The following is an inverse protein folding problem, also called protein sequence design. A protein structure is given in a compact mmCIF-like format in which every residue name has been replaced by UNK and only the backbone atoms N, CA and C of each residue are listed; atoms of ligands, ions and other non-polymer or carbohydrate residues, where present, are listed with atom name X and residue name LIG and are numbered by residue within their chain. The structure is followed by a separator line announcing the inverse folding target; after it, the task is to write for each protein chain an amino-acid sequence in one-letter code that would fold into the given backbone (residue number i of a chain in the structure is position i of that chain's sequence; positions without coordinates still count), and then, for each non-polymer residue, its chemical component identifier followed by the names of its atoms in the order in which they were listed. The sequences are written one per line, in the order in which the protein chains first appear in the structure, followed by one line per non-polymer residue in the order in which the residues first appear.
data_IF_678950350522
#
_entry.id   IF_678950350522
#
_cell.length_a   1.000
_cell.length_b   1.000
_cell.length_c   1.000
_cell.angle_alpha   90.00
_cell.angle_beta   90.00
_cell.angle_gamma   90.00
#
_symmetry.space_group_name_H-M   'P 1'
#
loop_
_entity.id
_entity.type
_entity.pdbx_description
1 polymer ?
#
# COMPACT_ATOMS: atom_id res chain seq x y z
N UNK A 1 27.31 -27.64 -12.02
CA UNK A 1 27.65 -28.29 -11.64
C UNK A 1 29.81 -28.13 -11.20
N UNK A 2 30.40 -27.48 -10.43
CA UNK A 2 31.70 -27.73 -10.86
C UNK A 2 32.14 -28.79 -9.97
N UNK A 3 32.57 -29.62 -11.15
CA UNK A 3 33.03 -31.13 -10.73
C UNK A 3 34.46 -31.44 -9.47
N UNK A 4 34.88 -31.91 -9.03
CA UNK A 4 35.99 -32.44 -8.38
C UNK A 4 37.35 -32.27 -9.09
N UNK A 5 38.29 -31.31 -8.93
CA UNK A 5 39.53 -31.48 -9.29
C UNK A 5 40.12 -32.57 -8.67
N UNK A 6 40.63 -33.87 -9.48
CA UNK A 6 41.52 -35.28 -9.45
C UNK A 6 42.97 -34.87 -9.43
N UNK A 7 43.74 -35.25 -8.13
CA UNK A 7 45.15 -35.43 -9.02
C UNK A 7 45.77 -36.30 -7.93
N UNK A 8 47.16 -36.97 -8.63
CA UNK A 8 47.88 -37.92 -7.49
C UNK A 8 48.70 -37.36 -6.52
N UNK A 9 48.32 -37.39 -5.03
CA UNK A 9 48.34 -37.26 -3.96
C UNK A 9 47.55 -36.08 -3.68
N UNK A 10 47.75 -35.60 -2.13
CA UNK A 10 47.10 -34.86 -1.69
C UNK A 10 47.54 -32.76 -2.21
N UNK A 11 48.69 -32.71 -2.82
CA UNK A 11 49.08 -31.84 -3.24
C UNK A 11 48.56 -31.00 -4.58
N UNK A 12 47.70 -31.90 -5.15
CA UNK A 12 47.05 -31.57 -6.63
C UNK A 12 45.53 -31.71 -7.07
N UNK A 13 45.12 -31.07 -5.33
CA UNK A 13 43.30 -30.67 -5.66
C UNK A 13 43.41 -29.77 -4.81
N UNK A 14 42.55 -28.78 -6.10
CA UNK A 14 42.23 -27.23 -6.37
C UNK A 14 40.72 -27.39 -6.48
N UNK A 15 40.44 -26.07 -5.91
CA UNK A 15 38.76 -26.44 -6.28
C UNK A 15 38.76 -25.92 -7.70
N UNK A 16 39.31 -25.33 -8.43
CA UNK A 16 39.52 -24.80 -9.65
C UNK A 16 40.69 -25.45 -10.64
N UNK A 17 41.66 -25.27 -9.79
CA UNK A 17 43.24 -26.19 -10.42
C UNK A 17 43.48 -27.05 -9.62
N UNK A 18 44.33 -27.76 -9.72
CA UNK A 18 45.17 -28.78 -9.31
C UNK A 18 46.58 -28.00 -8.85
N UNK A 19 46.97 -27.09 -9.71
CA UNK A 19 48.54 -26.13 -10.05
C UNK A 19 47.97 -24.96 -10.66
N UNK A 20 48.59 -23.78 -10.22
CA UNK A 20 48.85 -22.81 -11.08
C UNK A 20 50.91 -22.17 -11.76
N UNK A 21 50.76 -21.49 -12.38
CA UNK A 21 52.00 -20.94 -12.78
C UNK A 21 51.90 -19.45 -13.27
N UNK A 22 50.09 -19.15 -13.30
CA UNK A 22 49.91 -17.67 -14.01
C UNK A 22 48.72 -17.37 -12.84
N UNK A 23 48.30 -15.82 -13.39
CA UNK A 23 47.70 -15.72 -12.12
C UNK A 23 45.70 -15.68 -12.66
N UNK A 24 45.56 -16.11 -11.37
CA UNK A 24 44.10 -16.00 -11.37
C UNK A 24 43.35 -15.18 -10.30
N UNK A 25 42.21 -14.85 -11.21
CA UNK A 25 41.54 -13.68 -10.82
C UNK A 25 40.13 -13.79 -10.38
N UNK A 26 38.93 -13.13 -9.74
CA UNK A 26 37.69 -12.64 -10.04
C UNK A 26 37.16 -14.18 -10.26
N UNK A 27 37.12 -15.24 -9.15
CA UNK A 27 37.06 -16.45 -9.14
C UNK A 27 36.10 -17.43 -8.63
N UNK A 28 35.18 -18.17 -8.44
CA UNK A 28 34.08 -18.68 -8.18
C UNK A 28 34.19 -19.95 -7.88
N UNK A 29 33.83 -20.79 -6.61
CA UNK A 29 33.55 -21.99 -6.49
C UNK A 29 32.79 -22.83 -5.53
N UNK A 30 32.05 -24.16 -5.52
CA UNK A 30 31.13 -24.38 -4.88
C UNK A 30 32.03 -25.28 -3.89
N UNK A 31 32.38 -25.02 -2.69
CA UNK A 31 32.76 -25.63 -1.93
C UNK A 31 32.32 -26.46 -0.98
N UNK A 32 31.04 -26.57 -1.37
CA UNK A 32 30.11 -28.34 -0.76
C UNK A 32 30.22 -29.23 -1.74
N UNK A 33 30.16 -29.21 -3.01
CA UNK A 33 30.47 -29.73 -4.01
C UNK A 33 31.88 -30.17 -4.32
N UNK A 34 32.56 -29.39 -4.60
CA UNK A 34 34.31 -29.83 -4.65
C UNK A 34 34.63 -30.02 -3.73
N UNK A 35 34.05 -30.16 -2.07
CA UNK A 35 35.05 -30.32 -1.12
C UNK A 35 36.04 -30.02 -0.98
N UNK A 36 36.52 -28.81 -1.46
CA UNK A 36 37.77 -27.91 -1.63
C UNK A 36 37.57 -26.56 -1.16
N UNK A 37 38.47 -26.30 0.01
CA UNK A 37 38.83 -24.99 1.02
C UNK A 37 39.58 -23.90 0.16
N UNK A 38 40.17 -24.56 -0.98
CA UNK A 38 41.41 -23.54 -1.33
C UNK A 38 41.06 -23.33 -3.39
N UNK A 39 40.68 -22.32 -4.01
CA UNK A 39 40.87 -22.71 -5.24
C UNK A 39 42.15 -23.48 -6.39
N UNK A 40 42.97 -23.28 -5.61
CA UNK A 40 44.34 -23.87 -6.38
C UNK A 40 44.77 -25.01 -4.89
N UNK A 41 46.16 -26.07 -5.57
CA UNK A 41 46.39 -26.65 -4.45
C UNK A 41 47.91 -26.38 -4.44
N UNK A 42 48.74 -25.95 -5.66
CA UNK A 42 50.11 -25.53 -5.27
C UNK A 42 50.36 -24.75 -6.37
N UNK A 43 51.35 -23.61 -6.54
CA UNK A 43 51.72 -22.61 -7.79
C UNK A 43 52.46 -21.49 -7.03
N UNK A 44 52.92 -20.88 -8.51
CA UNK A 44 54.08 -19.47 -7.98
C UNK A 44 52.74 -18.57 -8.84
N UNK A 45 51.53 -18.96 -9.28
CA UNK A 45 50.52 -18.11 -9.82
C UNK A 45 49.72 -16.89 -8.62
N UNK A 46 49.64 -15.57 -9.18
CA UNK A 46 48.65 -15.13 -7.62
C UNK A 46 47.20 -15.67 -8.27
N UNK A 47 46.66 -15.85 -6.70
CA UNK A 47 45.19 -15.90 -6.76
C UNK A 47 44.78 -14.45 -6.01
N UNK A 48 43.83 -13.88 -6.60
CA UNK A 48 43.45 -12.85 -6.30
C UNK A 48 41.63 -12.61 -6.58
N UNK A 49 40.86 -11.90 -5.72
CA UNK A 49 39.72 -11.81 -5.90
C UNK A 49 38.52 -13.09 -6.02
N UNK A 50 38.64 -13.86 -5.32
CA UNK A 50 38.66 -15.99 -5.40
C UNK A 50 38.17 -16.33 -4.26
N UNK A 51 36.73 -16.48 -4.69
CA UNK A 51 35.85 -17.15 -3.31
C UNK A 51 35.03 -18.10 -3.46
N UNK A 52 35.64 -19.32 -2.54
CA UNK A 52 34.91 -20.24 -1.90
C UNK A 52 32.79 -19.66 -1.68
N UNK A 53 32.41 -20.33 -2.19
CA UNK A 53 30.76 -19.75 -2.32
C UNK A 53 30.05 -21.90 -1.56
N UNK A 54 28.99 -21.13 -0.77
CA UNK A 54 28.05 -22.55 -0.66
C UNK A 54 27.56 -22.78 -2.17
N UNK A 55 26.96 -24.00 -2.27
CA UNK A 55 25.87 -24.25 -3.19
C UNK A 55 24.45 -23.16 -3.37
N UNK A 56 23.95 -22.85 -2.13
CA UNK A 56 23.04 -21.56 -2.00
C UNK A 56 23.42 -20.60 -2.76
N UNK A 57 24.74 -19.56 -2.18
CA UNK A 57 25.20 -18.77 -2.54
C UNK A 57 25.80 -18.86 -3.73
N UNK A 58 26.42 -19.96 -4.63
CA UNK A 58 26.79 -20.41 -5.89
C UNK A 58 25.21 -20.46 -7.23
N UNK A 59 23.81 -19.71 -6.19
CA UNK A 59 22.49 -20.15 -7.15
C UNK A 59 21.92 -18.69 -6.70
N UNK A 60 22.54 -17.55 -6.01
CA UNK A 60 22.43 -16.36 -6.70
C UNK A 60 23.38 -15.22 -7.36
N UNK A 61 22.70 -14.40 -8.06
CA UNK A 61 23.34 -13.63 -8.99
C UNK A 61 24.06 -12.52 -8.11
N UNK A 62 23.90 -12.31 -6.85
CA UNK A 62 24.43 -10.98 -5.56
C UNK A 62 26.08 -11.71 -5.46
N UNK A 63 26.05 -13.06 -5.52
CA UNK A 63 27.34 -14.02 -5.16
C UNK A 63 28.29 -13.22 -6.16
N UNK A 64 28.23 -12.82 -7.04
CA UNK A 64 28.91 -12.98 -8.96
C UNK A 64 29.03 -11.54 -8.48
N UNK A 65 29.50 -10.69 -7.94
CA UNK A 65 29.82 -9.30 -7.64
C UNK A 65 30.52 -8.61 -9.27
N UNK A 66 30.05 -7.80 -9.64
CA UNK A 66 30.79 -7.48 -10.96
C UNK A 66 30.40 -8.42 -11.76
N UNK A 67 29.84 -9.72 -12.15
CA UNK A 67 29.64 -10.05 -13.01
C UNK A 67 28.56 -9.71 -13.92
N UNK A 68 28.66 -9.93 -15.26
CA UNK A 68 27.54 -9.54 -15.97
C UNK A 68 26.19 -9.96 -16.13
N UNK A 69 25.49 -10.19 -14.78
CA UNK A 69 24.37 -11.84 -14.71
C UNK A 69 22.89 -11.50 -14.45
N UNK A 70 22.08 -11.68 -14.56
CA UNK A 70 20.75 -11.08 -14.10
C UNK A 70 20.03 -12.71 -13.58
N UNK A 71 19.03 -12.29 -13.05
CA UNK A 71 17.75 -13.49 -12.54
C UNK A 71 16.37 -13.17 -13.15
N UNK A 72 16.54 -12.06 -14.33
CA UNK A 72 15.36 -12.21 -15.31
C UNK A 72 16.19 -12.63 -16.78
N UNK A 73 15.01 -12.94 -17.35
CA UNK A 73 14.84 -13.36 -18.53
C UNK A 73 14.71 -12.59 -19.86
N UNK A 74 14.95 -12.17 -21.07
CA UNK A 74 14.95 -11.49 -21.94
C UNK A 74 15.67 -10.28 -21.79
N UNK A 75 17.03 -10.18 -20.77
CA UNK A 75 17.73 -9.25 -20.60
C UNK A 75 19.27 -8.81 -21.36
N UNK A 76 19.73 -8.09 -21.79
CA UNK A 76 21.44 -8.10 -22.20
C UNK A 76 22.31 -8.52 -21.58
N UNK A 77 22.24 -8.79 -20.28
CA UNK A 77 23.27 -9.35 -19.56
C UNK A 77 23.57 -10.87 -19.82
N UNK A 78 25.12 -11.36 -20.00
CA UNK A 78 25.60 -12.34 -20.33
C UNK A 78 25.63 -13.28 -19.92
N UNK A 79 25.07 -13.57 -18.72
CA UNK A 79 24.72 -14.68 -17.56
C UNK A 79 23.52 -14.50 -16.96
N UNK A 80 22.78 -15.53 -17.05
CA UNK A 80 22.00 -16.01 -16.30
C UNK A 80 21.82 -16.89 -15.28
N UNK A 81 21.20 -16.76 -14.11
CA UNK A 81 20.86 -17.78 -13.56
C UNK A 81 19.45 -17.67 -12.92
N UNK A 82 18.79 -19.06 -12.66
CA UNK A 82 17.23 -19.03 -12.21
C UNK A 82 17.85 -19.21 -10.68
N UNK A 83 17.35 -18.22 -10.00
CA UNK A 83 17.65 -17.87 -8.36
C UNK A 83 17.15 -19.25 -7.94
N UNK A 84 18.00 -19.86 -6.73
CA UNK A 84 18.03 -20.96 -5.98
C UNK A 84 17.90 -22.48 -6.88
N UNK A 85 17.56 -22.47 -8.17
CA UNK A 85 17.38 -23.47 -8.98
C UNK A 85 18.58 -24.02 -9.51
N UNK A 86 19.53 -23.16 -10.17
CA UNK A 86 20.91 -23.35 -11.04
C UNK A 86 21.82 -22.09 -10.99
N UNK A 87 23.17 -23.01 -11.40
CA UNK A 87 24.53 -22.12 -11.57
C UNK A 87 24.43 -21.00 -12.49
N UNK A 88 25.21 -20.36 -12.68
CA UNK A 88 25.64 -19.50 -13.72
C UNK A 88 25.35 -20.33 -14.99
N UNK A 89 24.27 -19.74 -16.36
CA UNK A 89 24.21 -20.47 -17.16
C UNK A 89 24.86 -18.90 -18.37
N UNK A 90 25.17 -19.64 -19.14
CA UNK A 90 26.01 -18.06 -20.26
C UNK A 90 24.62 -18.53 -21.37
N UNK A 91 23.89 -16.99 -21.44
CA UNK A 91 22.98 -16.69 -21.96
C UNK A 91 22.75 -16.76 -23.39
N UNK A 92 24.01 -16.96 -24.15
CA UNK A 92 23.77 -17.30 -25.38
C UNK A 92 23.99 -18.45 -26.16
N UNK A 93 23.68 -19.66 -25.22
CA UNK A 93 23.30 -20.77 -25.35
C UNK A 93 21.84 -21.27 -25.15
N UNK A 94 21.16 -19.90 -24.56
CA UNK A 94 19.60 -20.39 -24.59
C UNK A 94 18.84 -19.59 -25.14
N UNK A 95 17.56 -20.77 -25.63
CA UNK A 95 16.75 -19.55 -26.75
C UNK A 95 15.63 -18.93 -25.88
N UNK A 96 15.17 -18.03 -26.00
CA UNK A 96 14.22 -16.79 -25.66
C UNK A 96 12.92 -18.04 -25.30
N UNK A 97 11.89 -17.39 -24.33
CA UNK A 97 11.02 -18.07 -24.01
C UNK A 97 10.18 -16.93 -23.33
N UNK A 98 8.97 -16.16 -24.03
CA UNK A 98 8.54 -15.82 -22.85
C UNK A 98 6.70 -16.40 -22.43
N UNK A 99 6.85 -16.28 -21.06
CA UNK A 99 5.43 -16.91 -20.27
C UNK A 99 4.82 -15.77 -20.08
N UNK A 100 3.74 -15.40 -20.42
CA UNK A 100 2.73 -13.93 -20.20
C UNK A 100 1.72 -15.08 -19.69
N UNK A 101 1.44 -14.37 -18.43
CA UNK A 101 -0.20 -14.63 -17.45
C UNK A 101 -1.34 -13.84 -18.26
N UNK A 102 -2.33 -14.59 -18.62
CA UNK A 102 -3.88 -13.93 -19.07
C UNK A 102 -4.01 -12.86 -18.22
N UNK A 103 -4.47 -12.24 -18.82
CA UNK A 103 -5.09 -11.25 -18.50
C UNK A 103 -6.49 -11.63 -17.54
N UNK A 104 -7.67 -11.15 -16.32
CA UNK A 104 -8.46 -12.08 -16.20
C UNK A 104 -9.42 -10.76 -15.56
N UNK A 105 -11.01 -10.52 -15.91
CA UNK A 105 -11.93 -9.65 -16.03
C UNK A 105 -13.06 -10.36 -14.71
N UNK A 106 -13.24 -10.28 -13.20
CA UNK A 106 -14.57 -10.70 -12.85
C UNK A 106 -15.25 -9.40 -12.13
N UNK A 107 -16.11 -9.82 -12.08
CA UNK A 107 -17.02 -8.79 -11.29
C UNK A 107 -17.16 -9.51 -10.10
N UNK A 108 -17.05 -8.53 -9.23
CA UNK A 108 -16.84 -8.45 -7.78
C UNK A 108 -18.37 -9.41 -7.23
N UNK A 109 -17.74 -10.64 -6.21
CA UNK A 109 -18.28 -11.53 -5.65
C UNK A 109 -18.11 -11.93 -4.39
N UNK A 110 -17.05 -11.03 -3.74
CA UNK A 110 -16.80 -11.34 -1.97
C UNK A 110 -15.80 -12.68 -1.67
N UNK A 111 -15.31 -13.35 -3.09
CA UNK A 111 -14.52 -13.90 -3.32
C UNK A 111 -13.00 -14.21 -3.33
N UNK A 112 -12.23 -14.38 -2.65
CA UNK A 112 -10.87 -14.28 -2.48
C UNK A 112 -10.50 -14.90 -3.99
N UNK A 113 -9.60 -14.43 -4.59
CA UNK A 113 -8.97 -14.53 -5.79
C UNK A 113 -7.60 -15.63 -5.53
N UNK A 114 -7.31 -16.35 -6.59
CA UNK A 114 -6.07 -17.56 -6.52
C UNK A 114 -6.15 -17.93 -7.51
N UNK A 115 -4.89 -17.75 -7.79
CA UNK A 115 -4.36 -18.71 -9.73
C UNK A 115 -3.88 -17.52 -10.32
N UNK A 116 -4.53 -17.98 -12.00
CA UNK A 116 -4.63 -17.26 -12.96
C UNK A 116 -6.03 -17.41 -13.68
N UNK A 117 -5.42 -16.61 -15.14
CA UNK A 117 -6.59 -17.09 -16.07
C UNK A 117 -5.89 -18.08 -17.11
N UNK A 118 -4.77 -18.94 -16.62
CA UNK A 118 -3.88 -19.42 -17.82
C UNK A 118 -2.74 -18.60 -18.16
N UNK A 119 -1.49 -19.07 -18.74
CA UNK A 119 -0.11 -18.53 -19.97
C UNK A 119 -0.34 -19.31 -20.80
N UNK A 120 0.18 -18.19 -21.75
CA UNK A 120 0.27 -18.21 -23.21
C UNK A 120 1.88 -17.93 -23.47
N UNK A 121 2.71 -19.02 -23.91
CA UNK A 121 4.30 -19.30 -24.14
C UNK A 121 4.39 -19.01 -25.36
N UNK A 122 5.45 -17.95 -25.45
CA UNK A 122 6.08 -17.39 -26.90
C UNK A 122 7.33 -17.36 -26.86
N UNK A 123 7.92 -18.97 -28.09
CA UNK A 123 7.09 -19.76 -29.45
C UNK A 123 6.05 -20.15 -28.73
N UNK A 124 5.00 -20.67 -29.37
CA UNK A 124 4.09 -21.32 -28.96
C UNK A 124 4.43 -22.73 -29.26
N UNK A 125 5.36 -23.43 -29.70
CA UNK A 125 6.20 -24.50 -30.15
C UNK A 125 7.31 -24.65 -29.31
N UNK A 126 7.53 -24.34 -28.32
CA UNK A 126 8.72 -24.70 -27.29
C UNK A 126 8.56 -25.94 -27.51
N UNK A 127 10.18 -26.71 -26.93
CA UNK A 127 10.06 -27.99 -26.34
C UNK A 127 10.20 -28.03 -24.73
N UNK A 128 8.91 -28.45 -24.22
CA UNK A 128 8.86 -29.12 -22.55
C UNK A 128 9.50 -29.61 -22.19
N UNK A 129 10.66 -30.25 -22.98
CA UNK A 129 11.47 -31.54 -21.69
C UNK A 129 12.89 -29.93 -21.50
N UNK A 130 12.95 -28.83 -22.16
CA UNK A 130 13.59 -27.84 -21.45
C UNK A 130 12.91 -27.14 -20.49
N UNK A 131 12.42 -26.63 -20.18
CA UNK A 131 11.61 -25.82 -18.87
C UNK A 131 11.13 -27.37 -17.99
N UNK A 132 11.41 -26.26 -16.70
CA UNK A 132 11.51 -27.27 -15.28
C UNK A 132 10.86 -26.58 -14.67
N UNK A 133 10.60 -27.32 -13.23
CA UNK A 133 9.34 -26.49 -11.80
C UNK A 133 8.39 -26.56 -12.18
N UNK A 134 7.37 -26.06 -11.47
CA UNK A 134 6.08 -25.40 -11.22
C UNK A 134 5.47 -24.53 -11.40
N UNK A 135 5.01 -24.50 -12.56
CA UNK A 135 4.56 -22.83 -12.63
C UNK A 135 3.67 -22.33 -11.65
N UNK A 136 4.28 -20.83 -10.89
CA UNK A 136 3.25 -20.66 -9.58
C UNK A 136 2.51 -19.12 -10.14
N UNK A 137 1.53 -18.93 -9.81
CA UNK A 137 0.95 -17.83 -9.64
C UNK A 137 0.95 -16.81 -8.59
N UNK A 138 1.77 -15.43 -8.57
CA UNK A 138 1.97 -14.57 -7.76
C UNK A 138 2.00 -13.36 -8.04
N UNK A 139 1.95 -12.61 -7.23
CA UNK A 139 1.71 -10.92 -7.44
C UNK A 139 0.80 -10.51 -6.31
N UNK A 140 0.67 -9.02 -6.58
CA UNK A 140 -1.00 -8.55 -5.66
C UNK A 140 -2.60 -9.12 -6.08
N UNK A 141 -2.42 -9.93 -6.96
CA UNK A 141 -3.95 -10.64 -7.55
C UNK A 141 -4.01 -11.54 -6.56
N UNK A 142 -3.03 -12.61 -5.74
CA UNK A 142 -3.13 -13.45 -5.23
C UNK A 142 -3.73 -13.04 -3.55
N UNK A 143 -5.07 -13.52 -3.29
CA UNK A 143 -5.45 -12.95 -1.98
C UNK A 143 -6.22 -11.63 -2.20
N UNK A 144 -6.95 -11.19 -3.53
CA UNK A 144 -7.38 -9.99 -3.46
C UNK A 144 -9.05 -10.77 -3.88
N UNK A 145 -10.08 -9.38 -3.18
CA UNK A 145 -11.23 -9.68 -2.63
C UNK A 145 -12.28 -8.29 -3.21
N UNK A 146 -11.59 -7.41 -3.13
CA UNK A 146 -12.02 -6.01 -3.21
C UNK A 146 -11.83 -5.51 -4.59
N UNK A 147 -12.81 -5.05 -5.27
CA UNK A 147 -12.71 -3.77 -6.30
C UNK A 147 -11.36 -3.86 -6.62
N UNK A 148 -11.01 -3.41 -7.75
CA UNK A 148 -9.26 -3.01 -8.23
C UNK A 148 -8.90 -3.63 -9.26
N UNK A 149 -7.58 -3.24 -9.65
CA UNK A 149 -6.81 -3.83 -10.53
C UNK A 149 -5.20 -4.40 -9.58
N UNK A 150 -4.86 -5.39 -9.99
CA UNK A 150 -4.24 -6.70 -9.56
C UNK A 150 -3.34 -6.84 -10.80
N UNK A 151 -2.03 -7.48 -10.33
CA UNK A 151 -0.73 -8.13 -10.93
C UNK A 151 -0.82 -9.49 -10.74
N UNK A 152 -1.07 -10.24 -12.14
CA UNK A 152 -0.91 -11.62 -12.14
C UNK A 152 0.92 -11.65 -12.14
N UNK A 153 1.19 -11.77 -11.28
CA UNK A 153 3.03 -12.09 -11.74
C UNK A 153 3.15 -13.99 -11.69
N UNK A 154 4.19 -14.41 -12.43
CA UNK A 154 4.28 -16.02 -12.50
C UNK A 154 5.55 -15.93 -11.37
N UNK A 155 6.07 -17.39 -11.57
CA UNK A 155 7.54 -17.84 -11.11
C UNK A 155 7.71 -19.68 -11.02
N UNK A 156 8.44 -20.08 -10.42
CA UNK A 156 8.83 -21.83 -10.40
C UNK A 156 9.02 -22.04 -11.58
N UNK A 157 9.03 -21.95 -13.12
CA UNK A 157 9.78 -22.28 -13.73
C UNK A 157 11.26 -21.93 -14.23
N UNK A 158 12.01 -23.01 -14.43
CA UNK A 158 13.46 -22.42 -14.44
C UNK A 158 13.89 -23.68 -15.92
N UNK A 159 15.38 -23.50 -16.23
CA UNK A 159 15.89 -24.05 -17.51
C UNK A 159 17.38 -24.30 -17.37
N UNK A 160 17.83 -24.95 -18.26
CA UNK A 160 19.24 -25.98 -18.11
C UNK A 160 20.22 -24.90 -18.83
N UNK A 161 21.58 -25.06 -19.31
CA UNK A 161 22.53 -24.54 -20.52
C UNK A 161 21.99 -24.58 -21.49
N UNK A 162 21.59 -25.49 -21.93
CA UNK A 162 21.02 -25.70 -23.59
C UNK A 162 19.70 -25.57 -23.42
N UNK A 163 18.73 -25.06 -22.75
CA UNK A 163 16.79 -24.42 -22.39
C UNK A 163 16.69 -23.49 -22.75
N UNK A 164 16.21 -22.63 -21.92
CA UNK A 164 15.46 -21.41 -22.05
C UNK A 164 15.71 -20.15 -21.40
N UNK A 165 15.85 -19.24 -22.04
CA UNK A 165 16.00 -17.94 -21.24
C UNK A 165 14.36 -17.55 -20.64
N UNK A 166 13.93 -17.86 -19.68
CA UNK A 166 12.36 -17.79 -19.35
C UNK A 166 12.12 -15.86 -18.88
N UNK A 167 11.61 -15.80 -19.94
CA UNK A 167 11.10 -14.24 -19.28
C UNK A 167 9.50 -14.07 -18.99
N UNK A 168 9.18 -13.84 -17.58
CA UNK A 168 7.74 -13.81 -17.08
C UNK A 168 7.46 -12.80 -17.65
N UNK A 169 6.17 -12.49 -18.20
CA UNK A 169 5.01 -11.67 -18.17
C UNK A 169 4.47 -11.70 -17.75
N UNK A 170 3.82 -10.52 -16.66
CA UNK A 170 2.47 -10.29 -15.58
C UNK A 170 1.29 -9.96 -16.62
N UNK A 171 0.19 -10.52 -15.73
CA UNK A 171 -1.25 -10.14 -16.59
C UNK A 171 -1.87 -9.77 -15.87
N UNK A 172 -2.84 -9.23 -15.82
CA UNK A 172 -3.64 -8.20 -14.91
C UNK A 172 -4.98 -8.70 -14.52
N UNK A 173 -5.32 -8.77 -13.27
CA UNK A 173 -6.44 -8.95 -12.52
C UNK A 173 -7.62 -7.87 -12.58
N UNK A 174 -8.62 -7.34 -12.87
CA UNK A 174 -9.58 -6.71 -12.96
C UNK A 174 -10.71 -7.11 -11.98
N UNK A 175 -10.71 -6.80 -10.65
CA UNK A 175 -12.30 -7.36 -9.71
C UNK A 175 -13.33 -5.76 -10.22
N UNK A 176 -14.47 -6.05 -10.94
CA UNK A 176 -15.55 -5.24 -11.48
C UNK A 176 -16.10 -4.43 -10.34
N UNK A 177 -16.54 -3.93 -9.56
CA UNK A 177 -17.41 -3.43 -8.36
C UNK A 177 -17.32 -2.05 -7.99
N UNK A 178 -18.46 -1.30 -7.11
CA UNK A 178 -18.04 -0.12 -6.58
C UNK A 178 -17.06 -0.25 -5.74
N UNK A 179 -17.08 0.70 -4.87
CA UNK A 179 -15.72 0.91 -3.79
C UNK A 179 -16.26 2.03 -3.30
N UNK A 180 -17.25 2.58 -2.30
CA UNK A 180 -17.74 3.75 -1.87
C UNK A 180 -16.39 4.35 -0.52
N UNK A 181 -16.01 5.74 -1.39
CA UNK A 181 -15.49 6.13 0.23
C UNK A 181 -15.86 7.99 0.39
N UNK A 182 -16.44 8.40 1.56
CA UNK A 182 -16.93 9.68 2.09
C UNK A 182 -15.86 10.39 2.45
N UNK A 183 -15.59 11.49 2.34
CA UNK A 183 -15.05 12.46 2.86
C UNK A 183 -15.24 13.52 3.18
N UNK A 184 -14.98 14.06 4.36
CA UNK A 184 -15.38 15.53 4.94
C UNK A 184 -13.94 16.41 5.42
N UNK A 185 -14.39 17.64 4.82
CA UNK A 185 -12.63 18.61 4.78
C UNK A 185 -11.85 17.96 4.05
N UNK A 186 -11.92 17.70 3.33
CA UNK A 186 -10.83 16.56 2.62
C UNK A 186 -10.08 14.82 3.05
N UNK A 187 -11.09 14.67 4.20
CA UNK A 187 -10.24 13.57 5.44
C UNK A 187 -11.42 12.73 5.08
N UNK A 188 -10.99 11.09 4.55
CA UNK A 188 -11.20 9.96 4.75
C UNK A 188 -12.02 9.77 6.34
N UNK A 189 -13.77 9.67 5.99
CA UNK A 189 -14.80 9.59 7.19
C UNK A 189 -14.93 8.17 7.12
N UNK A 190 -14.14 7.09 7.77
CA UNK A 190 -14.49 5.85 7.93
C UNK A 190 -15.94 5.26 7.63
N UNK A 191 -16.49 4.02 7.12
CA UNK A 191 -17.81 3.77 7.39
C UNK A 191 -17.83 3.08 8.71
N UNK A 192 -19.03 3.03 9.54
CA UNK A 192 -19.00 3.01 10.93
C UNK A 192 -18.54 4.03 11.78
N UNK A 193 -18.18 5.12 11.00
CA UNK A 193 -16.91 5.87 12.37
C UNK A 193 -18.27 6.31 13.02
N UNK A 194 -17.95 5.84 14.30
CA UNK A 194 -18.73 7.00 16.07
C UNK A 194 -18.17 7.95 16.50
N UNK A 195 -17.30 8.41 16.24
CA UNK A 195 -16.22 9.56 16.39
C UNK A 195 -16.23 10.91 16.10
N UNK A 196 -17.34 11.46 16.04
CA UNK A 196 -17.10 13.20 15.65
C UNK A 196 -16.11 13.70 15.69
N UNK A 197 -15.40 14.78 14.22
CA UNK A 197 -14.05 15.20 15.07
C UNK A 197 -13.93 16.51 13.96
N UNK A 198 -13.27 17.54 14.39
CA UNK A 198 -13.07 18.35 13.62
C UNK A 198 -12.31 18.38 12.12
N UNK A 199 -11.60 17.03 11.82
CA UNK A 199 -10.60 16.71 11.54
C UNK A 199 -11.56 16.52 10.14
N UNK A 200 -12.31 15.77 9.39
CA UNK A 200 -12.68 15.27 9.02
C UNK A 200 -14.43 16.18 8.68
N UNK A 201 -14.38 17.10 9.87
CA UNK A 201 -15.80 18.02 9.43
C UNK A 201 -16.93 17.19 10.03
N UNK A 202 -17.04 16.06 10.78
CA UNK A 202 -18.31 15.37 11.29
C UNK A 202 -18.37 16.20 12.86
N UNK A 203 -17.87 17.03 13.20
CA UNK A 203 -17.60 18.20 14.43
C UNK A 203 -18.55 19.54 13.78
N UNK A 204 -19.53 19.96 13.52
CA UNK A 204 -20.30 21.28 13.51
C UNK A 204 -19.57 22.38 14.12
N UNK A 205 -18.86 21.84 15.83
CA UNK A 205 -18.45 23.06 16.46
C UNK A 205 -19.76 23.24 17.73
N UNK A 206 -19.52 24.79 18.47
CA UNK A 206 -20.38 24.70 19.01
C UNK A 206 -21.04 26.36 18.37
N UNK A 207 -22.23 26.30 18.21
CA UNK A 207 -22.99 27.53 17.53
C UNK A 207 -24.07 28.52 18.72
N UNK A 208 -24.26 29.57 18.34
CA UNK A 208 -25.64 29.77 19.06
C UNK A 208 -26.60 29.49 19.55
N UNK A 209 -27.75 29.06 19.63
CA UNK A 209 -28.74 28.83 19.70
C UNK A 209 -30.04 29.93 19.02
N UNK A 210 -30.43 29.61 18.01
CA UNK A 210 -31.25 30.43 17.16
C UNK A 210 -29.86 31.44 16.30
N UNK A 211 -29.00 31.10 16.71
CA UNK A 211 -27.94 32.30 15.91
C UNK A 211 -27.61 31.56 14.00
N UNK A 212 -26.21 31.80 13.83
CA UNK A 212 -26.04 31.43 12.16
C UNK A 212 -25.81 29.98 12.62
N UNK A 213 -26.87 29.34 11.19
CA UNK A 213 -26.63 27.80 11.29
C UNK A 213 -25.10 27.67 10.60
N UNK A 214 -24.09 26.15 10.92
CA UNK A 214 -23.33 25.92 9.91
C UNK A 214 -23.61 24.97 8.84
N UNK A 215 -23.01 24.81 7.72
CA UNK A 215 -23.22 23.78 6.49
C UNK A 215 -21.68 23.16 6.25
N UNK A 216 -21.89 22.15 6.05
CA UNK A 216 -20.79 20.77 5.70
C UNK A 216 -20.84 20.33 4.57
N UNK A 217 -20.08 20.59 3.50
CA UNK A 217 -20.18 19.37 2.64
C UNK A 217 -19.44 18.18 2.90
N UNK A 218 -19.84 16.92 2.57
CA UNK A 218 -19.56 15.82 2.30
C UNK A 218 -19.46 15.29 0.19
N UNK A 219 -18.29 14.90 0.35
CA UNK A 219 -18.15 14.03 -0.78
C UNK A 219 -18.30 12.75 -0.50
N UNK A 220 -18.84 12.00 -1.47
CA UNK A 220 -18.90 10.40 -2.50
C UNK A 220 -18.15 10.31 -3.43
N UNK A 221 -16.94 9.71 -2.68
CA UNK A 221 -15.85 9.11 -4.49
C UNK A 221 -16.46 7.53 -4.65
N UNK A 222 -16.41 7.39 -5.57
CA UNK A 222 -16.41 5.88 -6.37
C UNK A 222 -14.91 5.47 -6.89
N UNK A 223 -14.21 4.83 -5.60
CA UNK A 223 -12.71 4.33 -6.04
C UNK A 223 -12.76 3.30 -6.49
N UNK A 224 -13.76 2.90 -6.89
CA UNK A 224 -13.96 1.57 -7.67
C UNK A 224 -13.97 1.25 -9.37
N UNK A 225 -13.44 -0.18 -9.77
CA UNK A 225 -13.37 0.01 -11.12
C UNK A 225 -15.05 -0.24 -11.61
N UNK A 226 -15.96 -0.32 -10.84
CA UNK A 226 -17.60 -0.44 -11.06
C UNK A 226 -17.97 0.65 -10.89
N UNK A 227 -19.82 1.06 -11.84
CA UNK A 227 -20.56 1.91 -10.89
C UNK A 227 -20.91 1.76 -9.64
N UNK A 228 -21.10 2.48 -8.58
CA UNK A 228 -21.54 3.01 -7.57
C UNK A 228 -23.02 3.47 -7.90
N UNK A 229 -24.30 2.84 -7.28
CA UNK A 229 -25.74 3.21 -6.94
C UNK A 229 -25.58 3.33 -5.72
N UNK A 230 -26.15 4.77 -5.33
CA UNK A 230 -26.76 5.63 -4.42
C UNK A 230 -28.41 4.81 -4.18
N UNK A 231 -28.70 3.93 -3.35
CA UNK A 231 -30.21 2.97 -2.98
C UNK A 231 -31.22 3.66 -2.33
N UNK A 232 -30.82 4.84 -1.69
CA UNK A 232 -31.82 5.10 -0.86
C UNK A 232 -32.42 6.16 -1.41
N UNK A 233 -33.93 6.40 -0.75
CA UNK A 233 -34.88 7.38 -1.40
C UNK A 233 -35.31 8.32 0.02
N UNK A 234 -35.07 8.99 0.21
CA UNK A 234 -33.56 9.77 -0.13
C UNK A 234 -32.30 9.15 -0.20
N UNK A 235 -31.53 9.50 -0.94
CA UNK A 235 -29.92 9.20 -0.93
C UNK A 235 -29.31 9.17 0.37
N UNK A 236 -29.11 10.37 1.01
CA UNK A 236 -28.52 10.73 2.38
C UNK A 236 -29.57 11.09 3.25
N UNK A 237 -29.93 9.95 4.82
CA UNK A 237 -31.08 10.09 5.55
C UNK A 237 -30.07 10.22 6.47
N UNK A 238 -30.70 10.80 7.40
CA UNK A 238 -30.28 10.95 8.83
C UNK A 238 -31.28 10.66 10.14
N UNK A 239 -30.19 10.30 10.80
CA UNK A 239 -31.09 10.00 12.27
C UNK A 239 -31.04 10.43 13.64
N UNK A 240 -30.90 10.79 14.76
CA UNK A 240 -30.98 11.13 16.05
C UNK A 240 -31.13 12.56 15.86
N UNK A 241 -30.97 14.03 16.21
CA UNK A 241 -30.86 15.19 16.88
C UNK A 241 -31.39 15.55 15.46
N UNK A 242 -32.83 16.23 16.01
CA UNK A 242 -33.33 17.23 14.65
C UNK A 242 -32.88 18.22 14.39
N UNK A 243 -31.88 18.89 14.98
CA UNK A 243 -31.30 20.06 14.64
C UNK A 243 -29.69 19.64 13.15
N UNK A 244 -30.06 18.27 12.68
CA UNK A 244 -29.38 18.60 11.67
C UNK A 244 -30.62 18.27 10.60
N UNK A 245 -29.79 18.78 9.56
CA UNK A 245 -31.48 18.49 8.09
C UNK A 245 -29.58 18.19 7.13
N UNK A 246 -30.34 17.13 6.30
CA UNK A 246 -29.65 17.49 4.64
C UNK A 246 -30.49 18.38 3.69
N UNK A 247 -29.80 19.72 3.29
CA UNK A 247 -30.52 20.66 2.54
C UNK A 247 -30.21 20.89 0.99
N UNK A 248 -29.07 19.72 0.97
CA UNK A 248 -28.65 19.55 -0.64
C UNK A 248 -28.15 17.78 -0.74
N UNK A 249 -29.11 16.94 -1.52
CA UNK A 249 -28.59 15.86 -1.68
C UNK A 249 -27.76 15.57 -3.00
N UNK A 250 -27.08 14.07 -2.75
CA UNK A 250 -26.26 13.60 -4.02
C UNK A 250 -26.99 14.16 -5.47
N UNK A 251 -26.92 15.12 -7.10
CA UNK A 251 -27.65 14.97 -7.63
C UNK A 251 -27.75 14.19 -8.58
N UNK A 252 -27.55 12.96 -8.52
CA UNK A 252 -27.21 11.75 -9.07
C UNK A 252 -27.41 10.38 -8.16
N UNK A 253 -28.10 9.50 -8.37
CA UNK A 253 -27.82 8.08 -8.14
C UNK A 253 -26.95 7.37 -8.44
N UNK A 254 -26.38 7.47 -9.32
CA UNK A 254 -25.15 6.77 -10.02
C UNK A 254 -23.90 7.57 -9.55
N UNK A 255 -22.79 6.84 -9.70
CA UNK A 255 -21.51 7.57 -9.73
C UNK A 255 -20.57 6.34 -10.38
N UNK A 256 -20.24 7.29 -11.43
CA UNK A 256 -18.99 6.07 -12.32
C UNK A 256 -17.74 5.68 -11.63
N UNK A 257 -17.33 4.60 -12.20
CA UNK A 257 -15.68 4.60 -11.84
C UNK A 257 -15.23 5.87 -11.51
N UNK A 258 -14.17 5.63 -10.59
CA UNK A 258 -13.46 7.00 -10.48
C UNK A 258 -14.04 8.44 -10.11
N UNK A 259 -15.59 8.40 -10.48
CA UNK A 259 -16.27 9.43 -9.86
C UNK A 259 -16.71 10.02 -9.13
N UNK A 260 -17.30 11.53 -8.52
CA UNK A 260 -17.77 11.65 -7.40
C UNK A 260 -18.87 12.36 -7.12
N UNK A 261 -19.75 12.32 -5.91
CA UNK A 261 -20.76 13.35 -5.91
C UNK A 261 -20.70 14.31 -4.29
N UNK A 262 -21.28 15.21 -4.32
CA UNK A 262 -21.37 15.49 -2.62
C UNK A 262 -22.97 15.34 -2.66
N UNK A 263 -23.06 16.00 -0.77
CA UNK A 263 -24.29 16.39 -0.01
C UNK A 263 -23.57 17.49 1.05
N UNK A 264 -24.86 18.37 1.13
CA UNK A 264 -24.49 18.81 2.22
C UNK A 264 -25.43 19.05 3.47
N UNK A 265 -24.98 18.93 4.86
CA UNK A 265 -25.78 18.87 5.92
C UNK A 265 -25.26 20.32 6.49
N UNK A 266 -26.83 20.77 7.07
CA UNK A 266 -26.98 22.08 7.89
C UNK A 266 -27.34 21.86 9.16
N UNK A 267 -26.24 22.36 10.67
CA UNK A 267 -26.68 22.13 11.76
C UNK A 267 -26.90 23.62 12.49
N UNK A 268 -28.41 23.23 12.99
CA UNK A 268 -29.31 24.77 13.66
C UNK A 268 -29.09 24.11 14.86
N UNK A 269 -28.83 24.43 16.14
CA UNK A 269 -29.09 24.35 17.13
C UNK A 269 -30.29 24.95 18.34
N UNK A 270 -31.59 24.18 18.26
CA UNK A 270 -32.40 25.06 18.84
C UNK A 270 -32.78 24.57 20.36
N UNK A 271 -31.73 24.27 21.55
CA UNK A 271 -31.58 24.11 22.72
C UNK A 271 -29.52 24.07 22.88
N UNK A 272 -29.51 24.71 24.38
CA UNK A 272 -28.26 24.60 24.80
C UNK A 272 -28.10 22.68 24.58
N UNK A 273 -26.61 22.15 24.63
CA UNK A 273 -26.36 20.60 24.82
C UNK A 273 -25.89 20.43 23.05
N UNK A 274 -25.08 18.98 23.83
CA UNK A 274 -24.55 18.64 22.60
C UNK A 274 -25.68 17.76 21.81
N UNK A 275 -25.79 17.97 20.42
CA UNK A 275 -26.98 17.53 19.62
C UNK A 275 -25.69 16.54 18.92
N UNK A 276 -26.23 14.95 18.65
CA UNK A 276 -25.49 13.76 17.65
C UNK A 276 -26.62 13.88 16.39
N UNK A 277 -26.44 13.36 15.50
CA UNK A 277 -26.98 12.51 14.54
C UNK A 277 -26.02 11.42 13.89
N UNK A 278 -26.87 10.63 13.26
CA UNK A 278 -25.99 9.51 12.17
C UNK A 278 -26.78 9.88 10.82
N UNK A 279 -25.26 9.91 10.06
CA UNK A 279 -25.46 10.24 8.02
C UNK A 279 -25.54 8.51 7.93
N UNK A 280 -26.60 8.12 7.02
CA UNK A 280 -26.55 6.76 6.93
C UNK A 280 -26.92 7.23 5.01
N UNK A 281 -25.63 6.52 4.25
CA UNK A 281 -25.76 6.32 2.67
C UNK A 281 -26.22 5.14 2.17
N UNK A 282 -27.07 4.58 1.85
CA UNK A 282 -27.29 3.27 1.47
C UNK A 282 -26.90 3.14 0.08
N UNK A 283 -25.84 1.92 -0.60
CA UNK A 283 -25.36 2.19 -1.47
C UNK A 283 -25.47 0.81 -1.93
N UNK A 284 -24.29 0.29 -2.91
CA UNK A 284 -24.09 -1.08 -3.65
C UNK A 284 -22.79 -1.33 -3.44
N UNK A 285 -22.22 -0.95 -2.93
CA UNK A 285 -20.86 -1.35 -2.46
C UNK A 285 -20.96 -2.35 -1.34
N UNK A 286 -20.22 -3.54 -1.50
CA UNK A 286 -20.91 -5.20 -0.95
C UNK A 286 -20.85 -4.86 0.68
N UNK A 287 -19.57 -4.65 1.05
CA UNK A 287 -19.03 -4.82 2.40
C UNK A 287 -19.23 -3.39 3.43
N UNK A 288 -19.32 -1.97 2.10
CA UNK A 288 -19.65 -0.78 2.92
C UNK A 288 -21.48 -0.05 2.53
N UNK A 289 -22.48 -1.18 2.78
CA UNK A 289 -23.85 -0.75 2.50
C UNK A 289 -24.65 -1.52 3.91
N UNK A 290 -25.04 0.19 3.98
CA UNK A 290 -25.44 0.89 4.11
C UNK A 290 -23.59 1.75 4.20
N UNK A 291 -23.10 2.87 3.90
CA UNK A 291 -22.27 3.79 4.82
C UNK A 291 -22.87 4.47 5.77
N UNK A 292 -22.39 4.46 7.10
CA UNK A 292 -22.69 5.33 8.51
C UNK A 292 -21.64 5.48 9.47
N UNK A 293 -21.74 6.89 9.21
CA UNK A 293 -21.03 7.96 10.47
C UNK A 293 -21.78 8.60 11.04
N UNK A 294 -21.13 8.59 12.77
CA UNK A 294 -21.56 9.78 13.76
C UNK A 294 -21.00 11.24 12.96
N UNK A 295 -22.19 12.17 13.51
CA UNK A 295 -21.80 13.90 13.68
C UNK A 295 -22.34 14.17 14.72
N UNK A 296 -22.00 15.57 15.05
CA UNK A 296 -22.36 16.27 16.40
C UNK A 296 -22.11 17.40 16.12
N UNK A 297 -22.40 18.25 17.09
CA UNK A 297 -22.62 19.57 17.24
C UNK A 297 -23.19 20.38 18.62
N UNK A 298 -23.04 21.48 18.67
CA UNK A 298 -23.47 21.77 20.32
C UNK A 298 -24.01 23.57 20.07
N UNK A 299 -24.52 23.27 20.83
CA UNK A 299 -25.86 24.57 21.61
C UNK A 299 -25.27 25.33 22.41
N UNK A 300 -25.09 26.51 22.04
CA UNK A 300 -25.07 27.65 23.36
C UNK A 300 -26.10 28.86 23.62
N UNK A 301 -25.89 29.37 25.01
CA UNK A 301 -26.12 30.79 24.57
C UNK A 301 -25.61 31.63 24.07
N UNK A 302 -26.43 32.57 23.65
CA UNK A 302 -25.75 33.78 23.00
C UNK A 302 -25.04 34.37 24.43
N UNK A 303 -23.96 35.05 24.18
CA UNK A 303 -23.32 35.52 25.59
C UNK A 303 -23.97 36.88 25.30
N UNK A 304 -24.79 37.00 25.79
CA UNK A 304 -25.74 38.77 26.53
C UNK A 304 -24.81 39.00 27.24
N UNK A 305 -24.25 40.36 27.10
CA UNK A 305 -23.55 40.65 28.24
C UNK A 305 -24.36 40.52 29.56
N UNK A 306 -23.15 40.86 30.71
CA UNK A 306 -24.04 40.26 32.24
C UNK A 306 -24.92 41.43 32.29
N UNK A 307 -25.71 40.43 33.03
CA UNK A 307 -26.44 40.72 33.78
C UNK A 307 -26.26 42.09 35.30
N UNK A 308 -26.06 43.36 34.65
CA UNK A 308 -26.19 44.61 35.59
C UNK A 308 -27.47 44.30 36.40
N UNK A 309 -27.35 43.82 37.70
CA UNK A 309 -28.20 43.19 38.71
C UNK A 309 -29.20 44.44 38.69
N UNK A 310 -30.41 44.81 38.73
CA UNK A 310 -31.44 45.64 38.86
C UNK A 310 -31.49 45.71 40.37
N UNK A 311 -31.18 46.13 41.04
CA UNK A 311 -31.39 45.72 42.36
C UNK A 311 -31.59 47.85 43.27
N UNK A 312 -32.94 48.17 42.96
CA UNK A 312 -33.58 49.46 43.56
C UNK A 312 -33.44 49.00 45.30
N UNK A 313 -33.31 50.21 45.82
CA UNK A 313 -33.89 50.24 47.30
C UNK A 313 -32.86 49.89 48.33
N UNK A 314 -32.52 50.99 49.22
CA UNK A 314 -32.16 51.82 50.22
C UNK A 314 -31.22 51.46 51.52
N UNK A 315 -30.55 52.40 51.71
CA UNK A 315 -29.88 52.88 53.18
C UNK A 315 -28.48 52.28 53.52
N UNK A 316 -27.50 52.94 53.43
CA UNK A 316 -26.48 53.45 54.68
C UNK A 316 -25.06 53.14 54.15
N UNK A 317 -24.44 53.69 54.01
CA UNK A 317 -23.00 53.78 54.47
C UNK A 317 -21.25 53.04 53.88
N UNK A 318 -20.94 53.67 53.00
CA UNK A 318 -19.59 53.10 53.18
C UNK A 318 -19.24 52.40 52.08
N UNK A 319 -18.33 53.66 51.21
CA UNK A 319 -16.90 52.70 50.42
C UNK A 319 -17.26 51.50 48.91
N UNK A 320 -17.01 51.66 48.17
CA UNK A 320 -17.11 51.39 46.50
C UNK A 320 -15.51 50.85 46.31
N UNK A 321 -15.51 49.69 46.42
CA UNK A 321 -14.55 48.74 46.07
C UNK A 321 -15.06 48.10 44.64
N UNK A 322 -14.81 48.42 43.62
CA UNK A 322 -15.09 47.58 42.41
C UNK A 322 -13.69 46.52 42.21
N UNK A 323 -13.20 45.38 42.12
CA UNK A 323 -12.28 45.27 41.86
C UNK A 323 -12.88 43.43 40.70
N UNK A 324 -12.80 44.51 39.99
CA UNK A 324 -13.24 43.00 38.93
C UNK A 324 -11.73 42.32 38.31
N UNK A 325 -11.65 41.14 38.66
CA UNK A 325 -10.84 39.94 38.44
C UNK A 325 -11.32 39.33 37.41
N UNK A 326 -10.63 39.77 36.15
CA UNK A 326 -10.14 39.32 34.72
C UNK A 326 -9.68 38.37 35.21
N UNK A 327 -8.95 37.05 35.16
CA UNK A 327 -8.54 36.08 35.55
C UNK A 327 -8.18 35.82 33.79
N UNK A 328 -7.33 36.36 32.88
CA UNK A 328 -7.03 35.60 31.97
C UNK A 328 -5.46 35.30 31.94
N UNK A 329 -5.44 33.63 31.81
CA UNK A 329 -4.11 33.22 31.92
C UNK A 329 -4.07 32.83 30.51
N UNK A 330 -2.91 33.81 30.37
CA UNK A 330 -2.22 33.60 28.86
C UNK A 330 -0.35 34.03 28.64
N UNK A 331 0.45 32.71 28.74
CA UNK A 331 1.19 32.53 27.91
C UNK A 331 2.82 33.43 28.33
N UNK A 332 3.02 32.45 29.16
CA UNK A 332 4.77 32.61 29.24
C UNK A 332 5.47 32.05 27.86
N UNK A 333 5.73 33.55 27.31
CA UNK A 333 6.79 33.62 26.18
C UNK A 333 8.71 32.73 26.82
N UNK A 334 8.69 31.59 25.75
CA UNK A 334 10.03 31.04 26.16
C UNK A 334 10.63 31.52 24.66
N UNK A 335 11.67 32.38 24.74
CA UNK A 335 12.59 32.71 23.92
C UNK A 335 13.55 31.38 23.86
N UNK A 336 13.98 31.02 23.12
CA UNK A 336 15.06 30.01 22.85
C UNK A 336 16.09 30.58 21.69
N UNK A 337 17.18 31.01 22.15
CA UNK A 337 17.93 31.56 20.83
C UNK A 337 18.57 30.60 20.01
N UNK A 338 18.94 31.74 19.00
CA UNK A 338 19.88 31.23 17.60
C UNK A 338 21.45 30.78 18.46
N UNK A 339 21.98 30.01 17.78
CA UNK A 339 23.33 29.56 17.41
C UNK A 339 23.75 28.71 15.86
N UNK A 340 24.24 29.97 15.33
CA UNK A 340 25.12 29.50 14.07
C UNK A 340 26.76 29.01 14.29
N UNK A 341 27.04 28.00 13.67
CA UNK A 341 28.38 27.54 13.18
C UNK A 341 28.95 27.77 11.92
N UNK A 342 30.23 27.89 11.58
CA UNK A 342 30.76 27.96 10.67
C UNK A 342 31.25 26.42 10.04
#
# INVERSE_FOLDING_TARGET
VTGSVIGSGSLHKGALAGTNNGPIDNCFWDTQTSGATNAISIGTGSVTDCFGQTTAEMRRPATFAGWDIDAVGGTTKIWRIYEDQTYPLLRTFLSPLAVRANDHTLSYNGSTYSGGNGVTYMPVDYAVSGVSGTLTYTGSSQGAVNPGIYEIALSGLYSHQLGYDIAFVPGTLIIVGPEIRITGNGNEIANNDLTPGTADGTDFGTLYVSGVSVVKTFTIYNTGTGSLTLTGSPMVVLSGSTNFSVIDQPGSSSVSADGSTFFTIQFDPDAVGLSGATVTVANDDADKSPYVFAIQGAGTNSSGGGSSASGGGGGGGGGCFIGTTNRVEGLRSLVYGFWSWV
#
